data_IF_272450302955
#
_entry.id   IF_272450302955
#
_cell.length_a   1.000
_cell.length_b   1.000
_cell.length_c   1.000
_cell.angle_alpha   90.00
_cell.angle_beta   90.00
_cell.angle_gamma   90.00
#
_symmetry.space_group_name_H-M   'P 1'
#
loop_
_entity.id
_entity.type
_entity.pdbx_description
1 polymer ?
#
# COMPACT_ATOMS: atom_id res chain seq x y z
N UNK A 1 -20.64 6.89 -14.93
CA UNK A 1 -18.80 6.39 -15.33
C UNK A 1 -18.02 6.57 -13.89
N UNK A 2 -18.78 7.27 -13.53
CA UNK A 2 -18.06 7.24 -11.93
C UNK A 2 -18.08 6.59 -10.51
N UNK A 3 -19.48 6.10 -10.84
CA UNK A 3 -19.64 4.49 -9.62
C UNK A 3 -18.93 3.68 -9.06
N UNK A 4 -17.96 3.23 -10.46
CA UNK A 4 -17.08 2.21 -10.27
C UNK A 4 -15.74 2.34 -9.54
N UNK A 5 -14.70 3.64 -9.77
CA UNK A 5 -13.69 4.27 -8.97
C UNK A 5 -13.43 4.58 -7.55
N UNK A 6 -14.88 5.19 -7.51
CA UNK A 6 -15.39 5.23 -5.52
C UNK A 6 -15.44 4.09 -5.05
N UNK A 7 -16.42 3.03 -5.92
CA UNK A 7 -16.43 1.48 -4.68
C UNK A 7 -14.96 1.01 -4.80
N UNK A 8 -13.71 1.31 -5.26
CA UNK A 8 -12.95 0.89 -5.42
C UNK A 8 -11.99 1.28 -4.21
N UNK A 9 -11.96 2.95 -4.74
CA UNK A 9 -11.52 4.16 -3.08
C UNK A 9 -12.23 3.54 -2.04
N UNK A 10 -13.59 3.25 -1.82
CA UNK A 10 -13.86 3.12 -1.08
C UNK A 10 -14.06 1.27 -0.50
N UNK A 11 -13.71 0.51 -1.22
CA UNK A 11 -12.75 -0.52 -0.42
C UNK A 11 -11.48 -1.00 -0.20
N UNK A 12 -10.66 0.11 -0.64
CA UNK A 12 -8.97 0.23 -0.39
C UNK A 12 -8.79 1.12 0.69
N UNK A 13 -9.70 1.90 1.10
CA UNK A 13 -9.98 2.49 2.46
C UNK A 13 -10.81 2.16 3.45
N UNK A 14 -11.53 1.30 2.96
CA UNK A 14 -12.05 -0.01 4.44
C UNK A 14 -11.24 -0.70 4.46
N UNK A 15 -10.13 -1.28 3.41
CA UNK A 15 -9.26 -2.23 3.75
C UNK A 15 -8.28 -2.33 4.40
N UNK A 16 -7.68 -0.67 4.64
CA UNK A 16 -6.57 -0.01 5.04
C UNK A 16 -6.77 0.52 6.50
N UNK A 17 -7.98 0.81 6.53
CA UNK A 17 -8.91 0.82 7.77
C UNK A 17 -9.05 -0.37 8.70
N UNK A 18 -9.18 -1.24 7.76
CA UNK A 18 -9.60 -2.46 9.14
C UNK A 18 -8.10 -3.04 9.06
N UNK A 19 -7.22 -3.38 8.59
CA UNK A 19 -5.68 -3.24 8.91
C UNK A 19 -5.17 -2.69 9.54
N UNK A 20 -5.29 -1.29 9.60
CA UNK A 20 -4.71 -0.14 10.62
C UNK A 20 -5.39 -0.40 12.00
N UNK A 21 -6.95 -0.32 12.14
CA UNK A 21 -7.27 -1.15 13.33
C UNK A 21 -7.05 -2.68 13.69
N UNK A 22 -7.05 -3.50 12.24
CA UNK A 22 -6.46 -4.96 13.59
C UNK A 22 -4.88 -4.91 13.81
N UNK A 23 -3.77 -4.01 13.11
CA UNK A 23 -2.40 -3.31 13.79
C UNK A 23 -2.51 -2.86 15.30
N UNK A 24 -3.42 -2.18 15.49
CA UNK A 24 -3.66 -1.29 16.51
C UNK A 24 -4.39 -2.03 17.76
N UNK A 25 -5.31 -3.02 17.48
CA UNK A 25 -5.44 -4.28 18.31
C UNK A 25 -4.55 -4.91 18.55
N UNK A 26 -3.51 -5.37 17.84
CA UNK A 26 -2.62 -6.45 18.08
C UNK A 26 -1.23 -5.59 19.37
N UNK A 27 -0.78 -4.46 19.09
CA UNK A 27 0.14 -3.72 20.28
C UNK A 27 -1.15 -2.93 21.00
N UNK A 28 -2.41 -3.31 21.37
CA UNK A 28 -3.09 -3.34 22.42
C UNK A 28 -2.93 -4.14 23.84
N UNK A 29 -3.11 -5.23 22.65
CA UNK A 29 -3.13 -6.84 23.50
C UNK A 29 -1.55 -7.27 23.93
N UNK A 30 -0.70 -5.99 23.85
CA UNK A 30 0.98 -6.14 24.19
C UNK A 30 1.45 -7.70 23.66
N UNK A 31 1.00 -8.08 22.69
CA UNK A 31 1.58 -9.40 21.57
C UNK A 31 2.58 -8.67 20.91
N UNK A 32 3.48 -7.81 20.78
CA UNK A 32 4.60 -7.01 20.26
C UNK A 32 5.10 -6.29 21.22
N UNK A 33 6.37 -6.19 21.90
CA UNK A 33 6.85 -5.42 22.39
C UNK A 33 6.77 -3.92 21.86
N UNK A 34 6.21 -2.89 22.64
CA UNK A 34 5.84 -1.43 23.15
C UNK A 34 7.18 -1.11 22.81
N UNK A 35 7.94 -1.00 21.40
CA UNK A 35 8.93 0.03 21.10
C UNK A 35 9.00 1.47 21.12
N UNK A 36 9.59 2.41 20.62
CA UNK A 36 9.67 3.65 20.56
C UNK A 36 9.36 3.34 18.76
N UNK A 37 8.52 3.27 17.85
CA UNK A 37 8.87 3.54 16.96
C UNK A 37 8.79 4.70 16.31
N UNK A 38 9.52 4.91 15.26
CA UNK A 38 10.15 5.94 15.03
C UNK A 38 9.14 6.82 13.93
N UNK A 39 8.29 6.00 13.17
CA UNK A 39 6.94 6.40 12.85
C UNK A 39 5.99 5.74 13.37
N UNK A 40 4.56 6.24 13.56
CA UNK A 40 3.29 6.26 13.95
C UNK A 40 2.91 4.96 12.71
N UNK A 41 2.84 4.17 13.37
CA UNK A 41 1.57 3.09 12.22
C UNK A 41 0.43 3.97 11.65
N UNK A 42 -0.04 4.40 11.85
CA UNK A 42 -1.00 5.35 11.01
C UNK A 42 -0.46 6.03 9.82
N UNK A 43 0.76 6.94 10.11
CA UNK A 43 1.30 7.67 9.08
C UNK A 43 1.90 6.57 7.71
N UNK A 44 2.66 5.30 8.08
CA UNK A 44 3.25 3.86 7.28
C UNK A 44 1.50 4.08 6.55
N UNK A 45 0.76 3.40 7.26
CA UNK A 45 -0.49 3.07 6.19
C UNK A 45 -1.06 4.40 4.97
N UNK A 46 -0.92 5.11 6.02
CA UNK A 46 -1.79 6.57 5.01
C UNK A 46 -0.66 6.90 3.95
N UNK A 47 0.79 6.43 4.12
CA UNK A 47 1.93 6.45 3.58
C UNK A 47 1.42 5.61 1.65
N UNK A 48 1.43 4.31 2.15
CA UNK A 48 0.59 3.65 1.12
C UNK A 48 -0.28 3.55 0.59
N UNK A 49 -1.55 3.97 1.55
CA UNK A 49 -2.39 4.24 0.80
C UNK A 49 -2.71 5.58 -0.49
N UNK A 50 -2.02 6.64 -0.20
CA UNK A 50 -2.03 7.62 -0.95
C UNK A 50 -1.26 7.06 -2.02
N UNK A 51 -0.52 6.25 -1.92
CA UNK A 51 0.42 5.72 -3.27
C UNK A 51 -0.66 4.74 -3.85
N UNK A 52 -0.99 3.74 -3.16
CA UNK A 52 -2.40 2.98 -4.24
C UNK A 52 -3.38 3.81 -4.66
N UNK A 53 -3.78 4.61 -3.92
CA UNK A 53 -4.78 6.02 -4.60
C UNK A 53 -4.50 6.09 -5.57
N UNK A 54 -3.01 6.71 -5.96
CA UNK A 54 -2.11 7.23 -6.64
C UNK A 54 -2.32 6.20 -7.89
N UNK A 55 -1.92 5.21 -8.01
CA UNK A 55 -1.47 4.01 -8.93
C UNK A 55 -2.87 3.61 -9.38
N UNK A 56 -4.14 3.28 -8.81
CA UNK A 56 -5.00 2.97 -8.99
C UNK A 56 -5.63 3.80 -10.17
N UNK A 57 -5.89 5.41 -9.63
CA UNK A 57 -5.91 5.97 -10.44
C UNK A 57 -5.56 6.11 -12.14
N UNK A 58 -4.32 6.47 -11.60
CA UNK A 58 -3.45 6.57 -12.89
C UNK A 58 -3.34 5.16 -14.36
N UNK A 59 -3.39 3.90 -13.30
CA UNK A 59 -4.04 2.54 -14.22
C UNK A 59 -5.63 2.66 -14.70
N UNK A 60 -5.89 3.29 -14.02
CA UNK A 60 -7.69 3.36 -14.31
C UNK A 60 -7.87 3.94 -15.81
N UNK A 61 -6.90 5.67 -15.81
CA UNK A 61 -6.90 6.36 -16.65
C UNK A 61 -6.25 5.61 -17.73
N UNK A 62 -5.19 4.56 -17.52
CA UNK A 62 -4.22 4.43 -18.84
C UNK A 62 -5.56 3.03 -19.67
N UNK A 63 -5.82 2.23 -18.35
CA UNK A 63 -6.88 1.39 -19.12
C UNK A 63 -7.58 1.60 -19.87
N UNK A 64 -8.26 3.08 -19.76
CA UNK A 64 -9.34 3.52 -20.74
C UNK A 64 -8.90 3.42 -21.88
N UNK A 65 -7.65 4.14 -22.37
CA UNK A 65 -7.25 4.67 -23.64
C UNK A 65 -6.47 3.30 -24.16
N UNK A 66 -5.57 2.73 -23.41
CA UNK A 66 -4.83 1.15 -23.74
C UNK A 66 -4.23 -0.04 -22.67
N UNK A 67 -5.69 -0.70 -22.73
CA UNK A 67 -5.41 -1.83 -21.68
C UNK A 67 -4.43 -2.49 -22.07
N UNK A 68 -3.42 -2.33 -22.77
CA UNK A 68 -2.00 -3.52 -23.19
C UNK A 68 -0.93 -2.29 -22.25
N UNK A 69 -1.26 -0.98 -22.50
CA UNK A 69 -0.11 -0.44 -21.69
C UNK A 69 -0.23 0.00 -20.39
N UNK A 70 -1.40 -0.56 -19.60
CA UNK A 70 -1.86 -0.68 -18.12
C UNK A 70 -0.48 -1.63 -17.01
N UNK A 71 -0.54 -2.86 -17.65
CA UNK A 71 0.89 -3.36 -17.09
C UNK A 71 2.26 -3.26 -16.75
N UNK A 72 2.48 -2.49 -18.01
CA UNK A 72 3.82 -2.04 -18.08
C UNK A 72 3.67 -0.66 -16.94
N UNK A 73 2.44 0.28 -17.15
CA UNK A 73 2.97 1.23 -16.12
C UNK A 73 2.26 1.04 -14.86
N UNK A 74 1.64 0.16 -14.78
CA UNK A 74 1.44 -0.70 -13.36
C UNK A 74 3.22 -1.26 -12.67
N UNK A 75 4.57 -1.75 -13.58
CA UNK A 75 5.26 -1.94 -13.05
C UNK A 75 6.43 -0.73 -12.83
N UNK A 76 5.92 0.50 -13.41
CA UNK A 76 7.19 1.74 -13.45
C UNK A 76 6.23 2.75 -12.52
N UNK A 77 4.87 2.35 -12.25
CA UNK A 77 4.68 3.00 -11.01
C UNK A 77 4.72 2.69 -9.32
N UNK A 78 5.10 1.12 -9.19
CA UNK A 78 5.44 -0.23 -8.13
C UNK A 78 6.83 0.34 -8.12
N UNK A 79 7.49 0.29 -9.07
CA UNK A 79 9.01 0.58 -9.03
C UNK A 79 9.24 2.39 -8.44
N UNK A 80 8.87 3.05 -9.18
CA UNK A 80 8.46 4.60 -8.42
C UNK A 80 8.21 4.25 -6.79
N UNK A 81 7.11 3.81 -6.40
CA UNK A 81 6.49 3.24 -4.99
C UNK A 81 7.39 2.97 -4.05
N UNK A 82 8.09 2.14 -4.60
CA UNK A 82 9.42 0.84 -3.92
C UNK A 82 10.80 1.45 -3.88
N UNK A 83 10.87 3.04 -4.63
CA UNK A 83 12.50 3.40 -4.95
C UNK A 83 11.53 4.76 -3.87
N UNK A 84 10.18 5.27 -3.21
CA UNK A 84 10.00 6.11 -2.55
C UNK A 84 10.19 5.35 -1.49
N UNK A 85 9.43 4.04 -1.00
CA UNK A 85 9.60 3.68 0.17
C UNK A 85 11.00 2.78 0.90
N UNK A 86 11.61 2.68 -0.11
CA UNK A 86 13.01 2.53 0.46
C UNK A 86 13.37 4.07 1.13
N UNK A 87 13.32 5.36 0.79
CA UNK A 87 13.97 6.44 1.50
C UNK A 87 12.81 6.61 2.29
N UNK A 88 11.33 6.78 2.33
CA UNK A 88 11.01 6.38 3.75
C UNK A 88 11.10 5.33 4.94
N UNK A 89 11.78 4.29 4.42
CA UNK A 89 12.40 3.06 5.41
C UNK A 89 13.49 3.49 5.77
N UNK A 90 14.48 3.88 5.15
CA UNK A 90 16.29 4.37 5.68
C UNK A 90 15.95 4.60 6.69
N UNK A 91 15.54 5.83 7.52
CA UNK A 91 15.82 5.95 9.04
C UNK A 91 15.26 5.08 9.44
N UNK A 92 14.41 3.81 9.70
CA UNK A 92 13.67 2.41 10.25
C UNK A 92 14.85 1.79 10.05
N UNK A 93 15.59 1.39 8.99
CA UNK A 93 16.35 0.45 8.34
C UNK A 93 17.83 0.78 9.15
N UNK A 94 18.35 1.87 9.53
CA UNK A 94 19.40 2.52 9.94
C UNK A 94 19.16 2.48 11.14
N UNK A 95 18.12 2.16 11.85
CA UNK A 95 18.00 2.05 13.83
C UNK A 95 18.63 0.31 13.79
N UNK A 96 19.70 0.74 13.87
CA UNK A 96 20.32 -0.94 14.26
C UNK A 96 19.74 -1.65 15.47
N UNK A 97 19.27 -2.98 15.22
CA UNK A 97 18.94 -4.25 15.63
C UNK A 97 18.27 -4.06 16.80
N UNK A 98 17.79 -2.95 17.53
CA UNK A 98 17.00 -3.42 18.60
C UNK A 98 15.24 -3.56 18.45
N UNK A 99 14.63 -3.58 17.46
CA UNK A 99 13.27 -3.67 17.13
C UNK A 99 13.25 -3.84 15.60
N UNK A 100 13.45 -5.20 15.22
CA UNK A 100 13.25 -6.24 13.88
C UNK A 100 11.65 -5.97 13.43
N UNK A 101 10.67 -5.49 14.62
CA UNK A 101 9.63 -5.61 14.46
C UNK A 101 8.77 -4.44 13.81
N UNK A 102 9.47 -3.02 13.86
CA UNK A 102 9.32 -2.50 13.15
C UNK A 102 9.48 -2.49 11.65
N UNK A 103 10.13 -2.99 11.43
CA UNK A 103 11.18 -3.21 10.23
C UNK A 103 10.19 -4.43 9.29
N UNK A 104 10.11 -5.31 10.17
CA UNK A 104 8.21 -6.55 9.61
C UNK A 104 7.67 -5.59 8.88
N UNK A 105 6.48 -4.84 10.12
CA UNK A 105 5.56 -4.40 10.01
C UNK A 105 4.91 -3.27 8.46
N UNK A 106 6.38 -2.48 8.90
CA UNK A 106 6.60 -1.93 7.41
C UNK A 106 6.48 -2.79 6.33
N UNK A 107 7.44 -3.32 6.01
CA UNK A 107 7.44 -3.96 4.64
C UNK A 107 5.72 -5.42 4.27
N UNK A 108 5.47 -5.71 5.61
CA UNK A 108 3.97 -6.48 5.77
C UNK A 108 3.20 -5.84 5.01
N UNK A 109 3.18 -4.87 5.43
CA UNK A 109 2.12 -3.43 5.40
C UNK A 109 2.62 -3.15 3.74
N UNK A 110 3.87 -2.88 3.18
CA UNK A 110 4.05 -2.69 1.67
C UNK A 110 3.56 -3.86 1.12
N UNK A 111 4.14 -5.02 1.40
CA UNK A 111 3.46 -6.33 0.31
C UNK A 111 1.95 -6.14 -0.15
N UNK A 112 0.97 -5.68 1.48
CA UNK A 112 -0.37 -5.96 1.58
C UNK A 112 -0.79 -4.75 0.53
N UNK A 113 -0.25 -3.96 0.34
CA UNK A 113 -0.49 -2.92 -0.67
C UNK A 113 -0.58 -3.25 -1.85
N UNK A 114 0.76 -3.60 -2.58
CA UNK A 114 1.10 -3.75 -3.45
C UNK A 114 0.10 -5.14 -3.95
N UNK A 115 -0.21 -6.15 -2.86
CA UNK A 115 -0.57 -7.16 -3.50
C UNK A 115 -2.50 -6.65 -3.67
N UNK A 116 -2.90 -5.79 -3.08
CA UNK A 116 -3.90 -5.05 -3.59
C UNK A 116 -4.05 -4.63 -4.92
N UNK A 117 -3.01 -3.63 -5.46
CA UNK A 117 -2.56 -2.97 -6.18
C UNK A 117 -2.49 -4.03 -7.34
N UNK A 118 -1.67 -4.97 -7.18
CA UNK A 118 -1.45 -6.09 -8.35
C UNK A 118 -3.36 -6.62 -9.00
N UNK A 119 -3.81 -7.07 -7.68
CA UNK A 119 -4.92 -7.69 -8.22
C UNK A 119 -5.93 -6.53 -8.84
N UNK A 120 -5.87 -5.59 -8.52
CA UNK A 120 -6.60 -4.41 -9.05
C UNK A 120 -6.27 -4.33 -10.92
N UNK A 121 -5.24 -4.36 -10.84
CA UNK A 121 -4.01 -4.40 -12.39
C UNK A 121 -4.74 -5.38 -13.14
N UNK A 122 -4.41 -6.87 -11.88
CA UNK A 122 -5.28 -8.04 -12.92
C UNK A 122 -6.37 -8.07 -13.30
N UNK A 123 -6.71 -7.91 -12.33
CA UNK A 123 -8.56 -7.46 -12.83
C UNK A 123 -8.95 -6.12 -13.84
N UNK A 124 -8.41 -5.30 -14.15
CA UNK A 124 -8.22 -4.23 -15.14
C UNK A 124 -7.46 -4.85 -16.24
N UNK A 125 -7.07 -5.72 -16.09
CA UNK A 125 -6.32 -5.78 -17.69
C UNK A 125 -7.21 -7.44 -18.40
N UNK A 126 -7.93 -8.05 -17.25
CA UNK A 126 -8.65 -9.36 -17.59
C UNK A 126 -9.93 -9.15 -17.62
N UNK A 127 -10.56 -7.72 -17.36
CA UNK A 127 -11.83 -7.33 -17.71
C UNK A 127 -11.42 -6.41 -18.86
N UNK A 128 -12.04 -6.35 -20.19
CA UNK A 128 -12.64 -5.20 -21.27
C UNK A 128 -13.48 -4.80 -20.84
N UNK A 129 -13.21 -3.46 -20.26
CA UNK A 129 -14.16 -3.02 -19.69
C UNK A 129 -15.58 -2.69 -20.80
#
# INVERSE_FOLDING_TARGET
MTKNYLSIFLKTGVLAILFCVANFFLLHFNVIPHAPYHYPIPVVYLFFWIFTVVIVTILTKIGKKNVAQVGYAFLLLTGVKMAASYFFAKPILAKTIEFPTEKANFFAVFVLFLAIEAYFTVRLLNNKQ
#
